data_IF_291773135142
#
_entry.id   IF_291773135142
#
_cell.length_a   1.000
_cell.length_b   1.000
_cell.length_c   1.000
_cell.angle_alpha   90.00
_cell.angle_beta   90.00
_cell.angle_gamma   90.00
#
_symmetry.space_group_name_H-M   'P 1'
#
loop_
_entity.id
_entity.type
_entity.pdbx_description
1 polymer ?
#
# COMPACT_ATOMS: atom_id res chain seq x y z
N UNK A 1 53.05 3.03 21.07
CA UNK A 1 52.55 3.87 19.70
C UNK A 1 53.22 5.07 19.45
N UNK A 2 53.41 5.43 18.60
CA UNK A 2 53.91 6.82 17.87
C UNK A 2 52.73 7.74 17.88
N UNK A 3 53.09 9.05 18.49
CA UNK A 3 51.89 10.31 18.12
C UNK A 3 51.40 10.44 16.72
N UNK A 4 52.39 9.98 15.82
CA UNK A 4 52.22 9.92 14.53
C UNK A 4 50.96 9.20 13.96
N UNK A 5 51.00 7.33 14.49
CA UNK A 5 50.24 6.45 14.58
C UNK A 5 48.56 6.59 15.49
N UNK A 6 49.19 7.12 16.22
CA UNK A 6 47.84 8.02 17.28
C UNK A 6 47.17 8.43 16.25
N UNK A 7 47.52 9.77 15.61
CA UNK A 7 46.61 10.80 14.73
C UNK A 7 45.98 9.68 13.40
N UNK A 8 46.94 8.64 12.53
CA UNK A 8 46.75 7.99 11.78
C UNK A 8 45.27 7.10 12.25
N UNK A 9 45.21 6.64 13.47
CA UNK A 9 44.08 5.37 13.98
C UNK A 9 43.02 6.73 14.25
N UNK A 10 43.29 7.77 14.81
CA UNK A 10 42.05 8.96 15.26
C UNK A 10 41.47 9.55 13.81
N UNK A 11 41.87 9.73 12.82
CA UNK A 11 41.57 9.94 11.47
C UNK A 11 40.92 8.94 10.74
N UNK A 12 41.43 7.84 10.93
CA UNK A 12 40.60 6.57 10.31
C UNK A 12 39.22 6.16 11.27
N UNK A 13 39.10 6.52 12.56
CA UNK A 13 37.75 6.34 12.92
C UNK A 13 37.21 7.38 12.83
N UNK A 14 37.35 8.83 12.47
CA UNK A 14 36.66 9.63 12.52
C UNK A 14 36.11 9.43 11.00
N UNK A 15 36.37 9.31 9.42
CA UNK A 15 36.29 8.82 9.07
C UNK A 15 35.24 7.79 8.67
N UNK A 16 35.40 6.55 9.59
CA UNK A 16 34.94 5.42 9.44
C UNK A 16 33.47 6.00 10.68
N UNK A 17 33.45 6.83 11.33
CA UNK A 17 31.88 7.02 12.03
C UNK A 17 31.42 8.07 10.60
N UNK A 18 31.83 8.65 10.27
CA UNK A 18 31.21 9.66 8.84
C UNK A 18 30.51 9.01 8.06
N UNK A 19 30.95 7.79 8.08
CA UNK A 19 30.40 7.10 6.50
C UNK A 19 29.89 5.68 7.08
N UNK A 20 29.53 5.29 7.83
CA UNK A 20 28.39 4.94 9.11
C UNK A 20 27.40 6.33 9.35
N UNK A 21 27.82 7.07 9.63
CA UNK A 21 26.61 7.96 9.94
C UNK A 21 25.56 8.37 8.70
N UNK A 22 26.44 8.40 7.70
CA UNK A 22 25.96 8.69 6.09
C UNK A 22 25.33 7.37 5.58
N UNK A 23 25.80 6.31 5.98
CA UNK A 23 24.33 5.53 5.39
C UNK A 23 23.97 4.96 6.39
N UNK A 24 23.99 5.22 7.88
CA UNK A 24 22.57 5.42 8.38
C UNK A 24 21.20 6.61 7.77
N UNK A 25 21.67 7.72 7.57
CA UNK A 25 20.88 8.39 6.67
C UNK A 25 19.93 8.32 5.85
N UNK A 26 21.18 7.62 4.56
CA UNK A 26 20.57 7.13 3.67
C UNK A 26 19.46 6.06 3.99
N UNK A 27 19.85 5.37 4.89
CA UNK A 27 18.55 4.28 5.01
C UNK A 27 17.44 4.69 5.79
N UNK A 28 17.55 5.53 6.34
CA UNK A 28 16.45 6.47 6.62
C UNK A 28 15.54 7.36 5.87
N UNK A 29 16.19 7.53 4.92
CA UNK A 29 15.79 8.44 3.66
C UNK A 29 14.85 7.12 2.64
N UNK A 30 15.83 5.99 2.78
CA UNK A 30 15.27 5.21 2.16
C UNK A 30 13.69 4.66 2.64
N UNK A 31 13.52 4.31 3.93
CA UNK A 31 12.56 4.13 4.65
C UNK A 31 11.42 5.07 4.26
N UNK A 32 11.37 5.92 4.21
CA UNK A 32 10.82 7.27 4.48
C UNK A 32 10.02 7.50 2.74
N UNK A 33 10.95 6.96 1.43
CA UNK A 33 10.50 7.19 0.59
C UNK A 33 9.57 5.41 -0.01
N UNK A 34 9.71 4.51 1.07
CA UNK A 34 8.78 3.61 1.19
C UNK A 34 7.45 3.75 1.81
N UNK A 35 7.32 4.55 2.61
CA UNK A 35 6.33 5.25 3.70
C UNK A 35 5.06 6.23 2.61
N UNK A 36 5.87 6.70 1.86
CA UNK A 36 5.24 7.74 0.96
C UNK A 36 4.40 7.09 -0.50
N UNK A 37 4.99 6.01 -0.47
CA UNK A 37 4.45 4.87 -2.13
C UNK A 37 3.63 3.98 -1.06
N UNK A 38 4.01 3.38 0.18
CA UNK A 38 2.75 2.52 0.79
C UNK A 38 1.23 3.35 1.21
N UNK A 39 1.40 4.93 1.28
CA UNK A 39 0.13 5.57 1.12
C UNK A 39 -0.42 5.53 0.16
N UNK A 40 0.27 6.12 -0.61
CA UNK A 40 -0.25 6.25 -2.21
C UNK A 40 -0.70 4.79 -2.57
N UNK A 41 -0.66 4.26 -2.37
CA UNK A 41 -0.78 2.61 -2.95
C UNK A 41 -2.03 2.22 -2.05
N UNK A 42 -2.12 2.63 -0.90
CA UNK A 42 -3.45 2.33 0.29
C UNK A 42 -4.28 3.33 -0.11
N UNK A 43 -3.91 4.56 -0.46
CA UNK A 43 -5.29 5.48 -0.98
C UNK A 43 -5.81 5.20 -2.49
N UNK A 44 -5.06 4.26 -3.55
CA UNK A 44 -5.67 4.36 -4.79
C UNK A 44 -6.20 2.29 -4.28
N UNK A 45 -6.29 1.31 -3.93
CA UNK A 45 -6.61 0.32 -3.34
C UNK A 45 -8.23 0.52 -2.60
N UNK A 46 -7.89 1.69 -1.91
CA UNK A 46 -9.49 2.11 -1.37
C UNK A 46 -10.28 2.73 -2.49
N UNK A 47 -9.93 3.59 -3.30
CA UNK A 47 -10.44 4.30 -4.37
C UNK A 47 -11.22 2.77 -4.86
N UNK A 48 -10.14 2.09 -5.25
CA UNK A 48 -10.49 1.02 -6.62
C UNK A 48 -11.57 0.03 -5.73
N UNK A 49 -11.57 -0.45 -4.79
CA UNK A 49 -12.45 -0.90 -3.89
C UNK A 49 -13.75 0.07 -4.60
N UNK A 50 -13.56 0.96 -3.83
CA UNK A 50 -15.37 1.56 -3.80
C UNK A 50 -15.71 2.18 -4.96
N UNK A 51 -15.13 2.10 -6.21
CA UNK A 51 -15.52 2.13 -7.38
C UNK A 51 -15.74 0.84 -7.84
N UNK A 52 -15.22 -0.26 -7.72
CA UNK A 52 -15.93 -1.28 -8.05
C UNK A 52 -17.11 -2.38 -6.82
N UNK A 53 -17.16 -1.46 -5.65
CA UNK A 53 -18.66 -1.68 -5.31
C UNK A 53 -19.56 -1.21 -5.97
N UNK A 54 -19.05 0.35 -6.65
CA UNK A 54 -20.16 0.95 -7.69
C UNK A 54 -21.06 0.75 -8.76
N UNK A 55 -20.36 -0.79 -9.23
CA UNK A 55 -20.40 -1.12 -10.78
C UNK A 55 -21.14 -2.14 -10.17
N UNK A 56 -21.94 -3.04 -11.36
CA UNK A 56 -22.56 -4.51 -11.77
C UNK A 56 -21.13 -5.04 -12.31
N UNK A 57 -20.96 -6.10 -11.83
CA UNK A 57 -19.89 -6.92 -12.14
C UNK A 57 -20.41 -8.11 -12.09
N UNK A 58 -19.34 -9.15 -12.65
CA UNK A 58 -19.37 -10.64 -12.12
C UNK A 58 -19.18 -11.00 -10.50
N UNK A 59 -19.78 -11.57 -10.49
CA UNK A 59 -19.97 -11.27 -8.54
C UNK A 59 -18.85 -12.33 -8.02
N UNK A 60 -18.06 -13.46 -8.53
CA UNK A 60 -17.08 -14.18 -8.08
C UNK A 60 -15.91 -12.94 -8.22
N UNK A 61 -15.75 -12.72 -9.99
CA UNK A 61 -14.57 -12.00 -9.83
C UNK A 61 -14.28 -10.79 -8.97
N UNK A 62 -15.97 -10.12 -9.05
CA UNK A 62 -15.43 -8.42 -8.26
C UNK A 62 -14.85 -9.16 -7.00
N UNK A 63 -16.10 -10.09 -5.99
CA UNK A 63 -15.31 -10.46 -4.72
C UNK A 63 -14.20 -10.62 -5.13
N UNK A 64 -13.62 -11.42 -5.67
CA UNK A 64 -12.11 -11.94 -5.59
C UNK A 64 -11.03 -10.25 -5.71
N UNK A 65 -11.44 -10.05 -6.79
CA UNK A 65 -11.03 -8.28 -6.71
C UNK A 65 -10.95 -7.33 -5.30
N UNK A 66 -12.43 -7.36 -4.97
CA UNK A 66 -12.36 -6.64 -3.45
C UNK A 66 -11.47 -7.46 -2.24
N UNK A 67 -11.93 -8.50 -2.63
CA UNK A 67 -10.77 -9.22 -1.17
C UNK A 67 -9.14 -8.98 -1.55
N UNK A 68 -8.70 -8.44 -3.10
CA UNK A 68 -7.44 -8.60 -3.17
C UNK A 68 -7.11 -6.63 -2.97
N UNK A 69 -7.99 -6.03 -3.31
CA UNK A 69 -7.88 -4.52 -2.70
C UNK A 69 -8.16 -4.50 -1.19
N UNK A 70 -8.78 -5.19 -0.13
CA UNK A 70 -8.50 -5.60 1.07
C UNK A 70 -6.99 -5.69 1.38
N UNK A 71 -6.66 -6.88 1.02
CA UNK A 71 -5.23 -7.30 1.52
C UNK A 71 -4.11 -6.15 0.88
N UNK A 72 -4.47 -5.67 0.05
CA UNK A 72 -3.38 -4.75 -0.98
C UNK A 72 -3.55 -3.48 0.33
N UNK A 73 -4.80 -3.02 0.89
CA UNK A 73 -4.85 -1.83 1.79
C UNK A 73 -3.81 -2.65 3.44
N UNK A 74 -4.52 -3.47 3.77
CA UNK A 74 -4.00 -4.22 5.10
C UNK A 74 -2.56 -3.98 4.68
N UNK A 75 -2.03 -4.84 4.00
CA UNK A 75 -0.52 -4.85 3.60
C UNK A 75 0.05 -3.57 3.45
N UNK A 76 -0.40 -2.40 2.87
CA UNK A 76 -0.16 -1.06 2.67
C UNK A 76 -0.30 -0.53 4.09
N UNK A 77 -0.80 -0.48 4.81
CA UNK A 77 -0.82 -0.20 6.18
C UNK A 77 0.06 -0.69 7.22
N UNK A 78 0.52 -2.08 6.80
CA UNK A 78 1.34 -2.66 7.50
C UNK A 78 2.85 -1.94 7.18
N UNK A 79 3.37 -1.58 5.97
CA UNK A 79 4.42 -0.55 5.74
C UNK A 79 4.12 0.92 6.85
N UNK A 80 3.26 1.27 6.29
CA UNK A 80 3.16 3.02 7.32
C UNK A 80 3.11 2.54 8.74
N UNK A 81 2.75 1.33 9.16
CA UNK A 81 2.61 1.22 10.73
C UNK A 81 4.13 1.68 11.44
N UNK A 82 3.99 2.90 12.56
CA UNK A 82 4.79 3.37 13.45
C UNK A 82 5.75 2.56 13.66
N UNK A 83 6.82 1.69 13.36
CA UNK A 83 8.26 0.86 13.89
C UNK A 83 8.82 1.68 14.56
N UNK A 84 9.16 1.64 15.73
CA UNK A 84 10.47 2.19 16.85
C UNK A 84 11.80 2.33 15.88
N UNK A 85 12.11 3.21 14.80
CA UNK A 85 13.38 3.37 14.60
C UNK A 85 14.49 4.10 15.69
N UNK A 86 15.44 2.78 15.87
CA UNK A 86 16.32 2.67 16.82
C UNK A 86 17.43 4.10 16.07
N UNK A 87 17.42 5.36 17.08
CA UNK A 87 18.38 5.85 17.12
C UNK A 87 19.34 6.27 17.87
N UNK A 88 20.82 6.86 17.63
CA UNK A 88 21.38 7.39 18.85
C UNK A 88 20.72 8.44 19.99
N UNK A 89 20.16 7.93 21.21
CA UNK A 89 19.90 8.42 22.17
C UNK A 89 21.00 9.88 22.56
N UNK A 90 20.35 10.54 22.14
CA UNK A 90 21.43 11.64 23.04
C UNK A 90 21.96 11.78 24.36
N UNK A 91 20.91 11.54 24.91
CA UNK A 91 21.03 11.78 26.86
C UNK A 91 22.15 10.21 27.36
N UNK A 92 21.58 9.02 26.63
CA UNK A 92 22.13 8.25 26.60
C UNK A 92 23.65 8.05 26.13
N UNK A 93 23.83 8.38 25.32
CA UNK A 93 25.33 8.84 24.24
C UNK A 93 25.84 9.59 25.39
N UNK A 94 25.53 11.17 25.65
CA UNK A 94 25.81 12.10 27.08
C UNK A 94 26.79 11.44 27.86
N UNK A 95 25.51 10.72 28.61
CA UNK A 95 26.51 10.32 30.26
C UNK A 95 26.99 9.37 29.89
N UNK A 96 26.88 8.47 29.13
CA UNK A 96 27.72 7.24 28.76
C UNK A 96 29.32 7.32 27.87
N UNK A 97 29.34 8.48 27.36
CA UNK A 97 30.30 8.67 26.24
C UNK A 97 30.98 10.06 26.62
N UNK A 98 30.56 10.81 27.42
CA UNK A 98 31.20 12.41 27.81
C UNK A 98 31.99 12.81 27.95
N UNK A 99 32.74 11.51 29.32
CA UNK A 99 33.80 11.22 29.96
C UNK A 99 34.86 10.32 29.48
N UNK A 100 34.69 9.91 28.29
CA UNK A 100 35.71 9.01 27.53
C UNK A 100 36.44 10.22 26.82
N UNK A 101 37.76 9.08 26.15
CA UNK A 101 38.61 9.82 25.55
C UNK A 101 38.15 10.04 24.43
N UNK A 102 38.22 10.76 23.14
CA UNK A 102 37.76 11.08 21.93
C UNK A 102 37.66 9.44 20.75
N UNK A 103 39.30 9.09 21.06
CA UNK A 103 39.43 7.62 20.64
C UNK A 103 38.24 6.46 21.16
N UNK A 104 38.16 6.21 22.27
CA UNK A 104 37.35 5.36 22.88
C UNK A 104 36.33 5.83 22.48
N UNK A 105 35.43 6.87 22.43
CA UNK A 105 33.93 7.58 21.85
C UNK A 105 33.95 7.42 20.41
N UNK A 106 34.51 7.50 19.68
CA UNK A 106 34.48 7.11 18.28
C UNK A 106 34.39 5.98 17.76
N UNK A 107 35.21 4.53 18.94
CA UNK A 107 35.24 3.07 18.38
C UNK A 107 33.46 2.83 18.99
N UNK A 108 33.39 3.33 20.66
CA UNK A 108 32.15 2.93 20.22
C UNK A 108 30.47 3.31 20.10
N UNK A 109 30.99 4.70 19.31
CA UNK A 109 30.12 5.44 18.68
C UNK A 109 29.46 4.41 17.25
N UNK A 110 30.77 4.36 16.42
CA UNK A 110 30.67 3.35 15.23
C UNK A 110 29.69 2.05 15.58
N UNK A 111 30.77 1.27 16.83
CA UNK A 111 29.71 0.23 17.53
C UNK A 111 28.58 -0.07 17.73
N UNK A 112 27.83 1.13 18.27
CA UNK A 112 26.69 1.60 18.39
C UNK A 112 25.78 1.97 17.36
N UNK A 113 26.23 2.40 16.58
CA UNK A 113 25.53 2.76 14.94
C UNK A 113 25.30 1.61 14.00
N UNK A 114 26.63 0.64 13.96
CA UNK A 114 26.66 -0.54 13.48
C UNK A 114 25.15 -1.36 13.92
N UNK A 115 25.43 -1.43 15.15
CA UNK A 115 23.66 -2.10 15.89
C UNK A 115 22.62 -1.55 15.75
N UNK A 116 22.38 -0.47 15.56
CA UNK A 116 21.42 0.30 14.83
C UNK A 116 21.05 -0.03 13.50
N UNK A 117 21.85 0.44 12.66
CA UNK A 117 21.82 -0.06 11.19
C UNK A 117 21.36 -1.82 10.83
N UNK A 118 21.30 -3.13 11.57
CA UNK A 118 21.36 -4.08 11.85
C UNK A 118 19.94 -3.98 12.06
N UNK A 119 19.52 -3.63 13.27
CA UNK A 119 18.28 -3.69 13.40
C UNK A 119 17.36 -2.67 12.73
N UNK A 120 17.62 -1.62 12.25
CA UNK A 120 16.98 -0.51 11.21
C UNK A 120 16.96 -1.40 9.75
N UNK A 121 17.91 -2.19 9.50
CA UNK A 121 18.06 -3.44 8.36
C UNK A 121 16.24 -4.23 8.23
N UNK A 122 16.47 -4.96 9.81
CA UNK A 122 15.01 -5.93 9.33
C UNK A 122 13.93 -5.42 9.54
N UNK A 123 14.05 -4.38 9.89
CA UNK A 123 12.91 -3.52 10.13
C UNK A 123 12.06 -2.97 8.55
N UNK A 124 13.70 -2.57 8.15
CA UNK A 124 13.69 -2.25 6.41
C UNK A 124 12.75 -3.28 5.61
N UNK A 125 13.73 -4.37 5.81
CA UNK A 125 13.78 -5.93 5.01
C UNK A 125 11.50 -5.97 5.23
N UNK A 126 11.15 -6.46 6.48
CA UNK A 126 10.15 -6.30 6.65
C UNK A 126 9.48 -5.24 5.78
N UNK A 127 9.32 -4.09 6.03
CA UNK A 127 8.53 -2.89 5.09
C UNK A 127 8.52 -3.17 3.49
N UNK A 128 9.67 -3.48 3.20
CA UNK A 128 10.26 -3.99 1.54
C UNK A 128 9.14 -5.48 1.44
N UNK A 129 9.10 -6.53 2.34
CA UNK A 129 8.43 -7.56 1.99
C UNK A 129 6.79 -7.24 1.82
N UNK A 130 6.34 -6.41 2.97
CA UNK A 130 4.72 -5.91 3.26
C UNK A 130 4.64 -5.25 2.04
N UNK A 131 5.38 -4.20 1.38
CA UNK A 131 5.46 -3.33 0.69
C UNK A 131 4.96 -4.10 -0.95
N UNK A 132 5.77 -4.80 -1.32
CA UNK A 132 6.08 -5.81 -2.57
C UNK A 132 4.73 -6.62 -2.29
N UNK A 133 4.24 -7.47 -1.33
CA UNK A 133 3.27 -8.26 -1.09
C UNK A 133 1.47 -7.42 -1.39
N UNK A 134 1.93 -6.33 -0.72
CA UNK A 134 0.49 -5.10 -1.51
C UNK A 134 0.20 -4.86 -2.38
N UNK A 135 1.42 -4.60 -3.11
CA UNK A 135 1.51 -3.93 -4.38
C UNK A 135 1.28 -6.01 -5.52
N UNK A 136 1.57 -6.79 -5.06
CA UNK A 136 1.04 -7.61 -6.08
C UNK A 136 -0.09 -7.90 -5.80
N UNK A 137 -0.95 -7.81 -4.33
CA UNK A 137 -2.39 -7.65 -4.08
C UNK A 137 -3.11 -6.81 -5.23
N UNK A 138 -2.48 -5.68 -5.08
CA UNK A 138 -3.07 -4.58 -5.69
C UNK A 138 -3.38 -5.14 -7.46
N UNK A 139 -2.12 -5.67 -8.01
CA UNK A 139 -2.13 -6.04 -9.34
C UNK A 139 -3.52 -6.99 -9.74
N UNK A 140 -3.39 -8.10 -9.05
CA UNK A 140 -4.32 -9.06 -9.11
C UNK A 140 -5.54 -8.46 -8.88
N UNK A 141 -5.62 -7.07 -7.94
CA UNK A 141 -7.51 -6.55 -8.12
C UNK A 141 -7.61 -5.90 -8.99
N UNK A 142 -6.96 -5.20 -9.73
CA UNK A 142 -6.96 -4.79 -10.63
C UNK A 142 -7.21 -5.38 -12.06
N UNK A 143 -6.50 -6.55 -12.15
CA UNK A 143 -6.80 -7.55 -13.43
C UNK A 143 -7.73 -8.15 -13.50
N UNK A 144 -8.62 -8.58 -11.94
CA UNK A 144 -9.77 -9.82 -11.53
C UNK A 144 -11.07 -8.49 -11.84
N UNK A 145 -10.86 -7.12 -11.15
CA UNK A 145 -11.96 -6.15 -11.15
C UNK A 145 -12.06 -5.87 -13.12
N UNK A 146 -10.87 -5.63 -13.78
CA UNK A 146 -11.05 -5.40 -15.50
C UNK A 146 -11.57 -6.40 -16.24
N UNK A 147 -11.10 -7.88 -15.73
CA UNK A 147 -11.85 -9.36 -16.55
C UNK A 147 -13.44 -9.30 -15.83
N UNK A 148 -14.20 -8.92 -14.77
CA UNK A 148 -14.89 -9.18 -14.18
C UNK A 148 -16.05 -8.27 -14.74
N UNK A 149 -15.21 -6.53 -14.90
CA UNK A 149 -16.44 -5.54 -15.71
C UNK A 149 -16.55 -6.24 -17.12
N UNK A 150 -15.63 -6.70 -17.73
CA UNK A 150 -16.07 -6.55 -19.26
C UNK A 150 -16.75 -7.96 -19.72
N UNK A 151 -16.00 -8.88 -18.74
CA UNK A 151 -17.15 -10.07 -19.13
C UNK A 151 -18.71 -9.91 -18.90
N UNK A 152 -18.84 -8.80 -17.95
CA UNK A 152 -20.13 -8.87 -17.64
C UNK A 152 -21.22 -7.65 -18.59
N UNK A 153 -20.13 -6.84 -19.20
CA UNK A 153 -20.76 -5.73 -20.15
C UNK A 153 -21.23 -6.54 -21.48
N UNK A 154 -20.45 -8.23 -21.86
CA UNK A 154 -20.59 -8.47 -23.40
C UNK A 154 -21.99 -9.23 -23.03
N UNK A 155 -22.70 -9.40 -21.99
CA UNK A 155 -23.92 -9.87 -21.68
C UNK A 155 -24.78 -9.46 -21.86
N UNK A 156 -24.59 -7.78 -22.10
CA UNK A 156 -25.80 -6.51 -22.40
C UNK A 156 -25.91 -6.56 -23.98
N UNK A 157 -24.65 -6.66 -24.61
CA UNK A 157 -24.90 -6.09 -26.34
C UNK A 157 -25.42 -7.43 -26.83
N UNK A 158 -26.08 -8.14 -26.08
CA UNK A 158 -26.93 -9.08 -27.36
C UNK A 158 -28.10 -7.88 -27.27
N UNK A 159 -28.56 -7.54 -28.20
CA UNK A 159 -29.88 -6.98 -28.92
C UNK A 159 -30.83 -8.20 -29.27
N UNK A 160 -31.95 -7.67 -28.91
CA UNK A 160 -33.09 -8.69 -29.14
C UNK A 160 -33.38 -8.44 -30.51
N UNK A 161 -33.45 -9.23 -31.54
CA UNK A 161 -33.98 -9.56 -32.57
C UNK A 161 -35.02 -8.69 -32.76
N UNK A 162 -35.39 -7.85 -33.92
CA UNK A 162 -36.05 -7.37 -34.05
C UNK A 162 -37.23 -8.18 -34.66
N UNK A 163 -38.01 -8.75 -34.21
CA UNK A 163 -38.58 -9.64 -34.88
C UNK A 163 -39.99 -10.84 -34.82
N UNK A 164 -40.79 -10.51 -33.16
CA UNK A 164 -41.99 -11.02 -33.22
C UNK A 164 -43.17 -9.96 -32.55
N UNK A 165 -44.05 -9.83 -33.55
CA UNK A 165 -45.11 -9.09 -33.32
C UNK A 165 -45.88 -10.00 -32.30
N UNK A 166 -46.09 -9.14 -31.09
CA UNK A 166 -47.53 -9.54 -30.22
C UNK A 166 -49.00 -9.75 -30.72
N UNK A 167 -49.53 -11.05 -30.75
CA UNK A 167 -50.81 -11.28 -31.36
C UNK A 167 -51.53 -10.12 -30.53
N UNK A 168 -51.92 -9.22 -31.89
CA UNK A 168 -53.42 -8.81 -31.47
C UNK A 168 -54.50 -8.69 -30.61
N UNK A 169 -55.12 -8.41 -29.48
CA UNK A 169 -56.00 -8.82 -28.36
C UNK A 169 -57.22 -7.93 -29.49
N UNK A 170 -57.65 -8.65 -30.09
CA UNK A 170 -59.34 -8.42 -30.40
C UNK A 170 -60.47 -7.99 -29.34
N UNK A 171 -60.19 -6.31 -29.44
CA UNK A 171 -61.38 -5.87 -28.57
C UNK A 171 -63.05 -5.85 -29.33
N UNK A 172 -63.11 -6.93 -28.60
CA UNK A 172 -65.13 -6.80 -29.45
C UNK A 172 -65.75 -5.79 -28.50
N UNK A 173 -66.09 -5.27 -29.06
CA UNK A 173 -67.21 -4.36 -29.10
C UNK A 173 -68.63 -4.62 -29.06
N UNK A 174 -68.62 -5.15 -27.36
CA UNK A 174 -70.26 -5.21 -27.31
C UNK A 174 -70.78 -4.23 -26.10
N UNK A 175 -71.19 -3.15 -26.75
CA UNK A 175 -72.39 -1.90 -26.03
C UNK A 175 -73.96 -2.54 -25.96
N UNK A 176 -74.36 -2.87 -25.16
CA UNK A 176 -75.27 -3.37 -24.47
C UNK A 176 -76.78 -2.62 -24.52
N UNK A 177 -78.10 -2.43 -24.15
CA UNK A 177 -78.96 -1.39 -24.39
C UNK A 177 -78.86 -0.33 -23.68
N UNK A 178 -79.80 0.62 -24.02
CA UNK A 178 -80.91 2.21 -23.28
C UNK A 178 -81.24 1.53 -21.95
N UNK A 179 -81.85 2.72 -21.43
CA UNK A 179 -82.62 2.88 -20.32
C UNK A 179 -84.00 3.89 -21.38
N UNK A 180 -85.22 3.70 -20.78
CA UNK A 180 -86.43 4.63 -20.85
C UNK A 180 -86.74 5.07 -20.24
N UNK A 181 -87.04 6.33 -20.92
CA UNK A 181 -88.37 7.43 -20.15
C UNK A 181 -88.25 8.83 -19.27
N UNK A 182 -89.05 9.79 -18.99
CA UNK A 182 -90.08 9.73 -19.62
C UNK A 182 -90.46 11.36 -19.82
N UNK A 183 -91.54 11.72 -20.86
CA UNK A 183 -92.29 12.44 -20.71
C UNK A 183 -93.58 13.08 -22.21
#
# INVERSE_FOLDING_TARGET
MTPEEQTEQLTTLELLNTEISARLTRQADSGGKVDTKALALVGFAATAAQFLASRQAQPVLAVVALVAYGAAFGCGLMVVRVRGHKDLEPRTALDGYGHLPKERVLLMLAASRVKMFEHNKAIQDTKAAWWKASLAALVLGLVSSTVGLVLHTDGHDRQPEPGKSSPSVQHSASNSPAPTQPR
#
